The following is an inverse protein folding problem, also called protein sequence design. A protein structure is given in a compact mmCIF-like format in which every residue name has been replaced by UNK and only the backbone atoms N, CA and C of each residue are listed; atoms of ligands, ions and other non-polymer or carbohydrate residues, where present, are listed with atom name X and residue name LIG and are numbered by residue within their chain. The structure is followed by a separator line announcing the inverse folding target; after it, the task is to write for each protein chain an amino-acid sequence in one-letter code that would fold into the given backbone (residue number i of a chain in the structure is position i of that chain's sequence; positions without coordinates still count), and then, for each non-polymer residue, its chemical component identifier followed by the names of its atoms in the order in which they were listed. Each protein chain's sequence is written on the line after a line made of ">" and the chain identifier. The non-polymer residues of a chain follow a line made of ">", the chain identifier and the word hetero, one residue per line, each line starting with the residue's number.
data_IF_966355493932
#
_entry.id   IF_966355493932
#
_cell.length_a   1.000
_cell.length_b   1.000
_cell.length_c   1.000
_cell.angle_alpha   90.00
_cell.angle_beta   90.00
_cell.angle_gamma   90.00
#
_symmetry.space_group_name_H-M   'P 1'
#
loop_
_entity.id
_entity.type
_entity.pdbx_description
1 polymer ?
#
# COMPACT_ATOMS: atom_id res chain seq x y z
N UNK A 1 -19.26 -1.04 -1.34
CA UNK A 1 -19.65 -1.58 -2.82
C UNK A 1 -18.21 -1.40 -3.53
N UNK A 2 -17.61 -2.09 -4.45
CA UNK A 2 -16.84 -1.80 -5.59
C UNK A 2 -17.96 -1.96 -7.16
N UNK A 3 -18.30 -0.53 -7.48
CA UNK A 3 -18.90 -0.47 -8.94
C UNK A 3 -17.54 -0.85 -9.72
N UNK A 4 -17.91 -1.37 -11.26
CA UNK A 4 -17.29 -1.26 -11.96
C UNK A 4 -18.00 -0.59 -12.75
N UNK A 5 -18.32 0.32 -13.03
CA UNK A 5 -18.86 1.65 -14.19
C UNK A 5 -18.45 1.61 -15.36
N UNK A 6 -16.96 1.38 -15.43
CA UNK A 6 -16.14 1.50 -16.70
C UNK A 6 -16.29 0.91 -18.04
N UNK A 7 -16.61 -0.52 -17.61
CA UNK A 7 -16.42 -1.81 -18.68
C UNK A 7 -14.95 -2.51 -19.11
N UNK A 8 -14.56 -1.65 -18.37
CA UNK A 8 -12.88 -2.13 -17.75
C UNK A 8 -12.77 -3.92 -17.12
N UNK A 9 -11.96 -4.46 -17.63
CA UNK A 9 -12.08 -6.01 -16.89
C UNK A 9 -11.14 -5.47 -15.20
N UNK A 10 -11.58 -5.95 -14.30
CA UNK A 10 -11.53 -5.45 -13.08
C UNK A 10 -9.84 -5.77 -12.97
N UNK A 11 -9.01 -5.09 -12.13
CA UNK A 11 -7.82 -4.80 -12.04
C UNK A 11 -7.70 -5.94 -11.10
N UNK A 12 -6.43 -6.78 -12.03
CA UNK A 12 -5.63 -7.94 -11.23
C UNK A 12 -5.98 -7.87 -9.18
N UNK A 13 -5.80 -8.87 -8.57
CA UNK A 13 -5.73 -8.15 -7.28
C UNK A 13 -5.00 -7.47 -6.71
N UNK A 14 -3.50 -7.66 -7.10
CA UNK A 14 -2.34 -7.21 -6.89
C UNK A 14 -2.22 -5.47 -7.27
N UNK A 15 -3.27 -5.17 -8.13
CA UNK A 15 -3.44 -3.77 -8.31
C UNK A 15 -4.54 -2.69 -7.58
N UNK A 16 -5.32 -3.94 -6.44
CA UNK A 16 -6.41 -3.34 -5.69
C UNK A 16 -5.67 -2.73 -4.39
N UNK A 17 -6.14 -1.21 -4.18
CA UNK A 17 -5.72 -0.58 -3.32
C UNK A 17 -7.11 -0.56 -2.65
N UNK A 18 -7.05 -0.90 -1.07
CA UNK A 18 -8.20 -1.07 -0.08
C UNK A 18 -8.33 0.37 0.60
N UNK A 19 -9.41 0.94 0.45
CA UNK A 19 -9.87 2.25 1.37
C UNK A 19 -10.55 2.31 2.12
N UNK A 20 -10.49 2.71 3.23
CA UNK A 20 -11.77 2.86 4.30
C UNK A 20 -12.35 4.46 4.07
N UNK A 21 -14.17 3.97 4.09
CA UNK A 21 -14.75 4.80 3.73
C UNK A 21 -15.79 4.95 5.56
N UNK A 22 -16.52 5.47 5.29
CA UNK A 22 -17.95 5.90 6.93
C UNK A 22 -16.97 6.13 8.16
N UNK A 23 -16.78 7.39 7.84
CA UNK A 23 -15.96 7.74 9.15
C UNK A 23 -17.35 8.53 10.42
N UNK A 24 -18.63 8.15 9.85
CA UNK A 24 -19.47 8.79 10.74
C UNK A 24 -19.66 8.00 12.33
N UNK A 25 -18.86 7.44 12.57
CA UNK A 25 -18.37 6.74 13.88
C UNK A 25 -16.95 7.25 14.59
N UNK A 26 -16.11 7.69 13.70
CA UNK A 26 -14.57 8.03 14.25
C UNK A 26 -14.34 8.93 15.43
N UNK A 27 -13.45 8.84 16.22
CA UNK A 27 -13.38 9.76 17.02
C UNK A 27 -12.05 9.90 17.62
N UNK A 28 -11.53 11.43 17.44
CA UNK A 28 -10.19 11.59 17.79
C UNK A 28 -9.96 11.46 19.20
N UNK A 29 -9.41 10.30 19.94
CA UNK A 29 -8.85 10.37 21.14
C UNK A 29 -7.41 10.83 21.34
N UNK A 30 -7.28 11.61 22.66
CA UNK A 30 -6.45 12.24 23.22
C UNK A 30 -5.28 11.18 24.04
N UNK A 31 -3.92 11.23 23.81
CA UNK A 31 -3.52 10.23 24.19
C UNK A 31 -3.78 9.49 25.70
N UNK A 32 -4.09 8.67 25.75
CA UNK A 32 -4.22 7.95 27.25
C UNK A 32 -5.67 8.11 27.90
N UNK A 33 -6.69 8.62 26.77
CA UNK A 33 -8.12 8.78 27.04
C UNK A 33 -8.91 7.80 26.31
N UNK A 34 -10.24 7.34 27.06
CA UNK A 34 -11.25 6.08 26.29
C UNK A 34 -12.59 6.92 26.06
N UNK A 35 -12.97 6.04 24.96
CA UNK A 35 -14.32 6.24 24.64
C UNK A 35 -15.47 5.16 25.36
N UNK A 36 -16.69 6.01 25.80
CA UNK A 36 -17.74 4.89 26.05
C UNK A 36 -18.94 4.66 25.52
N UNK A 37 -19.25 4.88 24.29
CA UNK A 37 -20.35 4.64 23.72
C UNK A 37 -19.91 3.20 22.80
N UNK A 38 -21.39 2.74 22.86
CA UNK A 38 -21.47 1.19 22.58
C UNK A 38 -22.14 1.37 21.00
N UNK A 39 -21.41 1.70 20.38
CA UNK A 39 -21.65 2.07 18.70
C UNK A 39 -21.18 1.23 17.57
N UNK A 40 -21.19 0.61 16.25
CA UNK A 40 -20.84 -0.15 15.52
C UNK A 40 -21.56 -1.52 15.15
N UNK A 41 -21.26 -2.30 14.14
CA UNK A 41 -21.82 -3.56 14.24
C UNK A 41 -21.59 -4.96 14.47
N UNK A 42 -22.32 -5.14 15.78
CA UNK A 42 -22.06 -5.80 16.84
C UNK A 42 -21.27 -7.26 16.60
N UNK A 43 -21.22 -7.42 15.94
CA UNK A 43 -20.16 -9.10 15.36
C UNK A 43 -18.73 -9.05 15.35
N UNK A 44 -18.70 -7.37 14.94
CA UNK A 44 -17.40 -6.60 14.93
C UNK A 44 -16.72 -5.90 15.85
N UNK A 45 -17.76 -5.53 16.85
CA UNK A 45 -17.18 -5.17 17.91
C UNK A 45 -16.49 -5.95 19.25
N UNK A 46 -15.29 -5.57 19.75
CA UNK A 46 -14.90 -6.04 20.43
C UNK A 46 -15.37 -5.96 21.94
N UNK A 47 -14.97 -6.89 22.92
CA UNK A 47 -15.79 -7.49 23.83
C UNK A 47 -16.23 -6.25 24.63
N UNK A 48 -15.06 -5.45 25.21
CA UNK A 48 -15.21 -4.51 26.23
C UNK A 48 -16.02 -2.95 25.55
N UNK A 49 -16.33 -2.90 24.07
CA UNK A 49 -17.29 -2.33 23.10
C UNK A 49 -18.59 -2.68 23.79
N UNK A 50 -18.53 -3.77 23.61
CA UNK A 50 -20.12 -4.98 23.75
C UNK A 50 -20.40 -4.68 25.25
N UNK A 51 -19.58 -4.92 26.50
CA UNK A 51 -19.87 -4.41 27.69
C UNK A 51 -20.20 -3.13 28.09
N UNK A 52 -19.97 -2.09 27.33
CA UNK A 52 -20.53 -0.90 27.64
C UNK A 52 -18.84 -0.28 28.56
N UNK A 53 -17.76 -1.06 28.32
CA UNK A 53 -16.59 -0.35 28.84
C UNK A 53 -15.80 0.12 28.58
N UNK A 54 -14.84 1.20 28.81
CA UNK A 54 -13.95 2.15 28.47
C UNK A 54 -12.56 1.67 27.14
N UNK A 55 -13.01 1.89 26.08
CA UNK A 55 -11.67 1.80 25.08
C UNK A 55 -10.89 2.25 24.78
N UNK A 56 -9.84 1.85 23.84
CA UNK A 56 -9.09 2.49 23.16
C UNK A 56 -8.81 2.16 21.28
N UNK A 57 -8.08 3.00 20.80
CA UNK A 57 -7.75 1.92 19.35
C UNK A 57 -7.71 0.71 19.01
N UNK A 58 -6.89 -0.09 20.22
CA UNK A 58 -7.22 -1.68 20.58
C UNK A 58 -8.58 -2.04 19.80
N UNK A 59 -9.81 -1.66 20.02
CA UNK A 59 -10.82 -2.21 19.72
C UNK A 59 -11.47 -1.84 17.99
N UNK A 60 -10.49 -1.27 17.43
CA UNK A 60 -10.42 -0.84 16.00
C UNK A 60 -9.52 -2.88 15.28
N UNK A 61 -8.31 -2.78 15.83
CA UNK A 61 -7.82 -4.05 15.63
C UNK A 61 -8.54 -5.21 15.89
N UNK A 62 -9.37 -4.99 17.23
CA UNK A 62 -10.36 -6.44 17.30
C UNK A 62 -10.99 -6.75 15.67
N UNK A 63 -11.73 -5.33 15.57
CA UNK A 63 -12.85 -5.70 14.23
C UNK A 63 -12.04 -5.83 13.30
N UNK A 64 -10.80 -5.44 12.84
CA UNK A 64 -9.79 -6.12 11.60
C UNK A 64 -9.48 -7.54 11.52
N UNK A 65 -9.35 -7.93 13.20
CA UNK A 65 -9.14 -9.47 13.46
C UNK A 65 -10.77 -10.06 12.83
N UNK A 66 -11.40 -9.60 12.96
CA UNK A 66 -12.60 -10.43 12.62
C UNK A 66 -13.21 -10.51 11.20
N UNK A 67 -13.34 -9.12 10.71
CA UNK A 67 -12.76 -9.04 9.09
C UNK A 67 -11.94 -10.28 8.35
N UNK A 68 -10.46 -10.22 8.98
CA UNK A 68 -9.66 -11.28 8.36
C UNK A 68 -10.20 -12.36 8.36
N UNK A 69 -10.64 -12.69 9.67
CA UNK A 69 -11.22 -14.13 9.86
C UNK A 69 -12.54 -14.67 8.81
N UNK A 70 -13.08 -13.61 8.81
CA UNK A 70 -14.11 -13.83 7.86
C UNK A 70 -14.01 -13.85 6.69
N UNK A 71 -13.06 -13.08 6.00
CA UNK A 71 -12.17 -13.39 4.60
C UNK A 71 -11.71 -14.58 4.48
N UNK A 72 -11.33 -15.26 5.26
CA UNK A 72 -10.28 -16.63 5.39
C UNK A 72 -11.10 -17.74 5.69
N UNK A 73 -12.14 -17.32 5.95
CA UNK A 73 -13.42 -18.61 6.34
C UNK A 73 -14.29 -18.43 5.95
N UNK A 74 -14.83 -17.32 5.07
CA UNK A 74 -16.06 -17.21 5.08
C UNK A 74 -17.53 -17.41 5.61
N UNK A 75 -16.94 -17.53 7.21
CA UNK A 75 -17.78 -17.27 8.15
C UNK A 75 -17.46 -16.45 9.33
N UNK A 76 -17.79 -15.92 9.61
CA UNK A 76 -18.05 -15.31 11.44
C UNK A 76 -18.29 -16.02 12.95
N UNK A 77 -17.37 -16.28 13.48
CA UNK A 77 -17.47 -17.06 14.44
C UNK A 77 -19.23 -16.77 15.43
N UNK A 78 -19.27 -15.97 15.38
CA UNK A 78 -20.49 -15.18 16.38
C UNK A 78 -21.76 -15.91 15.78
N UNK A 79 -21.59 -15.80 14.08
CA UNK A 79 -22.76 -16.14 13.47
C UNK A 79 -23.30 -17.45 13.91
N UNK A 80 -21.63 -18.48 14.22
CA UNK A 80 -22.26 -20.01 15.13
C UNK A 80 -23.17 -20.18 15.46
N UNK A 81 -23.09 -19.24 16.64
CA UNK A 81 -23.84 -19.09 18.09
C UNK A 81 -25.11 -18.90 18.23
N UNK A 82 -25.92 -19.05 17.15
CA UNK A 82 -27.05 -18.35 16.71
C UNK A 82 -27.77 -17.12 17.57
N UNK A 83 -26.22 -16.07 17.76
CA UNK A 83 -26.53 -14.90 18.26
C UNK A 83 -27.43 -13.84 17.43
N UNK A 84 -29.21 -13.47 17.91
CA UNK A 84 -30.18 -12.90 17.24
C UNK A 84 -29.87 -11.49 17.69
N UNK A 85 -29.39 -10.95 18.65
CA UNK A 85 -29.28 -9.70 19.32
C UNK A 85 -28.56 -9.58 20.50
N UNK A 86 -28.20 -7.94 20.41
CA UNK A 86 -27.22 -7.13 21.13
C UNK A 86 -27.76 -7.71 22.56
N UNK A 87 -28.43 -8.10 23.15
CA UNK A 87 -28.23 -8.73 24.41
C UNK A 87 -27.85 -10.10 24.87
N UNK A 88 -27.87 -11.23 24.02
CA UNK A 88 -27.62 -12.02 23.52
C UNK A 88 -26.30 -12.17 23.20
N UNK A 89 -25.63 -10.72 22.81
CA UNK A 89 -24.12 -11.15 22.76
C UNK A 89 -23.61 -10.58 23.96
N UNK A 90 -24.08 -9.81 24.81
CA UNK A 90 -23.76 -9.15 26.07
C UNK A 90 -23.72 -10.85 26.95
N UNK A 91 -25.02 -11.33 26.73
CA UNK A 91 -24.51 -12.52 27.83
C UNK A 91 -23.61 -13.55 27.20
N UNK A 92 -23.55 -13.50 26.30
CA UNK A 92 -22.50 -15.11 25.47
C UNK A 92 -20.63 -14.15 26.17
N UNK A 93 -20.75 -12.95 25.99
CA UNK A 93 -19.18 -12.16 26.71
C UNK A 93 -19.27 -12.52 27.89
N UNK A 94 -20.77 -11.86 28.57
CA UNK A 94 -20.79 -12.17 30.45
C UNK A 94 -20.27 -13.72 30.75
N UNK A 95 -20.69 -14.75 30.02
CA UNK A 95 -20.80 -16.17 30.27
C UNK A 95 -19.99 -17.17 29.83
N UNK A 96 -19.60 -16.92 28.48
CA UNK A 96 -18.06 -17.31 27.71
C UNK A 96 -17.01 -16.56 27.24
N UNK A 97 -16.09 -17.21 28.35
CA UNK A 97 -14.88 -16.68 28.27
C UNK A 97 -13.72 -16.20 27.43
N UNK A 98 -14.14 -17.62 26.74
CA UNK A 98 -13.19 -17.06 24.68
C UNK A 98 -14.15 -17.66 23.62
N UNK A 99 -14.15 -16.90 22.70
CA UNK A 99 -14.74 -17.72 21.24
C UNK A 99 -13.80 -18.27 20.95
N UNK A 100 -14.13 -19.55 20.75
CA UNK A 100 -13.15 -20.87 19.53
C UNK A 100 -13.40 -20.30 18.38
N UNK A 101 -11.87 -20.11 18.04
CA UNK A 101 -11.61 -19.81 16.80
C UNK A 101 -11.24 -21.05 15.63
N UNK A 102 -11.90 -21.30 14.96
CA UNK A 102 -11.63 -23.03 14.50
C UNK A 102 -10.59 -22.07 12.85
N UNK A 103 -9.73 -22.35 12.78
CA UNK A 103 -8.99 -21.93 11.23
C UNK A 103 -8.80 -22.98 10.46
N UNK A 104 -8.92 -22.60 8.82
CA UNK A 104 -8.61 -23.02 8.31
C UNK A 104 -6.81 -24.25 7.88
N UNK A 105 -6.67 -25.53 7.96
CA UNK A 105 -5.28 -26.21 7.68
C UNK A 105 -4.09 -25.17 6.87
N UNK A 106 -5.06 -24.74 5.54
CA UNK A 106 -4.01 -24.06 4.50
C UNK A 106 -3.91 -22.36 4.98
N UNK A 107 -4.15 -21.87 6.39
CA UNK A 107 -4.03 -20.57 6.99
C UNK A 107 -2.55 -20.35 7.64
N UNK A 108 -1.89 -19.50 6.77
CA UNK A 108 -0.18 -19.67 7.75
C UNK A 108 -0.21 -19.37 9.51
N UNK A 109 0.35 -20.27 9.89
CA UNK A 109 0.78 -20.18 11.53
C UNK A 109 0.75 -19.02 12.14
N UNK A 110 1.26 -17.75 11.43
CA UNK A 110 1.13 -16.18 12.04
C UNK A 110 -0.01 -15.93 12.10
N UNK A 111 -0.92 -15.69 11.34
CA UNK A 111 -2.00 -14.91 11.17
C UNK A 111 -3.21 -15.79 12.06
N UNK A 112 -3.06 -17.26 11.78
CA UNK A 112 -3.57 -17.89 12.90
C UNK A 112 -2.89 -17.86 14.54
N UNK A 113 -2.17 -17.48 14.64
CA UNK A 113 -1.73 -17.05 16.48
C UNK A 113 -1.92 -15.83 16.89
N UNK A 114 -1.81 -14.75 15.79
CA UNK A 114 -2.42 -13.44 15.67
C UNK A 114 -3.81 -13.10 15.87
N UNK A 115 -4.79 -14.10 15.56
CA UNK A 115 -6.25 -14.49 15.57
C UNK A 115 -5.92 -14.71 17.07
N UNK A 116 -5.75 -16.14 17.30
CA UNK A 116 -5.82 -16.38 18.49
C UNK A 116 -5.85 -16.11 19.49
N UNK A 117 -4.37 -15.37 19.56
CA UNK A 117 -3.73 -14.87 20.58
C UNK A 117 -3.95 -13.92 21.20
N UNK A 118 -4.78 -13.02 20.08
CA UNK A 118 -5.40 -11.43 20.20
C UNK A 118 -7.07 -11.99 21.06
N UNK A 119 -7.88 -12.99 20.81
CA UNK A 119 -8.97 -13.40 20.82
C UNK A 119 -9.21 -14.46 22.27
N UNK A 120 -7.86 -14.62 22.54
CA UNK A 120 -7.79 -15.51 24.00
C UNK A 120 -8.11 -14.53 25.15
N UNK A 121 -9.17 -13.83 25.36
CA UNK A 121 -9.80 -13.78 26.56
C UNK A 121 -9.53 -13.78 27.60
N UNK A 122 -8.22 -13.64 28.37
CA UNK A 122 -8.28 -13.05 29.67
C UNK A 122 -8.75 -11.46 30.18
N UNK A 123 -9.28 -10.81 30.58
CA UNK A 123 -9.79 -9.69 31.04
C UNK A 123 -8.92 -9.04 31.76
N UNK A 124 -7.61 -10.07 32.08
CA UNK A 124 -6.49 -9.22 32.93
C UNK A 124 -5.12 -9.26 31.94
N UNK A 125 -5.16 -9.41 30.93
CA UNK A 125 -4.26 -9.24 30.04
C UNK A 125 -4.21 -8.25 29.26
N UNK A 126 -5.07 -6.88 29.44
CA UNK A 126 -4.69 -5.77 28.59
C UNK A 126 -3.88 -5.13 28.29
N UNK A 127 -2.32 -6.00 28.72
CA UNK A 127 -1.34 -5.16 28.53
C UNK A 127 -0.43 -5.61 27.54
N UNK A 128 -0.54 -6.50 26.81
CA UNK A 128 -0.02 -6.50 25.68
C UNK A 128 -0.44 -5.90 24.33
N UNK A 129 0.86 -4.95 23.96
CA UNK A 129 0.71 -4.12 23.30
C UNK A 129 -0.37 -4.70 21.53
N UNK A 130 -1.16 -4.63 20.89
CA UNK A 130 -1.61 -5.69 20.23
C UNK A 130 -1.05 -5.13 18.61
N UNK A 131 -0.18 -3.88 18.76
CA UNK A 131 0.91 -3.80 17.56
C UNK A 131 2.25 -4.09 17.84
N UNK A 132 2.71 -4.76 18.93
CA UNK A 132 3.84 -5.53 19.32
C UNK A 132 3.82 -7.28 18.41
N UNK A 133 2.41 -7.33 19.11
CA UNK A 133 2.05 -9.18 18.09
C UNK A 133 1.97 -9.19 17.13
N UNK A 134 1.16 -8.16 16.08
CA UNK A 134 0.75 -8.16 15.00
C UNK A 134 2.27 -8.36 14.25
N UNK A 135 3.24 -7.25 14.68
CA UNK A 135 4.82 -7.07 14.24
C UNK A 135 5.26 -7.64 14.76
N UNK A 136 5.32 -9.38 15.63
CA UNK A 136 6.14 -10.15 15.85
C UNK A 136 5.70 -12.01 15.29
N UNK A 137 4.49 -11.71 14.94
CA UNK A 137 3.60 -12.80 14.07
C UNK A 137 4.07 -12.54 12.61
N UNK A 138 4.08 -11.11 12.28
CA UNK A 138 4.31 -10.39 10.95
C UNK A 138 5.66 -10.80 10.57
N UNK A 139 6.49 -10.86 12.04
CA UNK A 139 8.30 -10.79 11.86
C UNK A 139 8.74 -12.59 11.35
N UNK A 140 8.21 -13.67 12.14
CA UNK A 140 7.92 -14.87 12.01
C UNK A 140 7.47 -15.71 10.52
N UNK A 141 6.41 -15.02 10.22
CA UNK A 141 5.68 -15.64 8.97
C UNK A 141 5.53 -15.12 7.98
N UNK A 142 6.54 -14.00 7.79
CA UNK A 142 6.76 -13.26 6.86
C UNK A 142 5.39 -12.97 5.88
N UNK A 143 4.31 -12.50 7.04
CA UNK A 143 3.40 -11.39 6.42
C UNK A 143 2.91 -10.07 7.14
N UNK A 144 3.81 -9.26 6.07
CA UNK A 144 3.69 -7.71 6.02
C UNK A 144 2.36 -7.13 6.10
N UNK A 145 2.31 -6.70 7.36
CA UNK A 145 0.61 -5.66 7.51
C UNK A 145 1.01 -4.45 7.13
N UNK A 146 1.75 -4.38 6.33
CA UNK A 146 2.22 -2.81 6.06
C UNK A 146 3.23 -2.11 7.11
N UNK A 147 3.85 -2.37 7.35
CA UNK A 147 5.37 -1.63 8.15
C UNK A 147 6.60 -2.34 7.28
N UNK A 148 6.54 -1.42 6.23
CA UNK A 148 7.07 -1.62 5.19
C UNK A 148 8.62 -2.32 5.16
N UNK A 149 8.49 -3.81 5.25
CA UNK A 149 9.95 -4.18 4.56
C UNK A 149 10.23 -4.27 3.18
N UNK A 150 11.18 -3.81 2.57
CA UNK A 150 11.28 -3.45 0.91
C UNK A 150 11.48 -4.92 0.87
N UNK A 151 10.96 -5.40 -0.50
CA UNK A 151 10.86 -6.51 -0.90
C UNK A 151 12.34 -7.06 -0.95
N UNK A 152 12.99 -7.86 -0.40
CA UNK A 152 14.09 -8.21 -0.61
C UNK A 152 14.31 -9.23 -1.95
N UNK A 153 13.91 -9.61 -2.81
CA UNK A 153 13.80 -10.31 -4.02
C UNK A 153 14.39 -9.53 -4.95
N UNK A 154 15.53 -9.48 -5.42
CA UNK A 154 15.85 -8.56 -6.49
C UNK A 154 16.28 -9.13 -7.75
N UNK A 155 15.68 -10.34 -8.04
CA UNK A 155 14.96 -11.31 -8.92
C UNK A 155 14.87 -10.73 -9.97
N UNK A 156 14.98 -10.23 -11.01
CA UNK A 156 14.01 -9.60 -12.49
C UNK A 156 13.92 -7.99 -12.03
N UNK A 157 14.82 -7.29 -11.16
CA UNK A 157 15.14 -6.26 -11.27
C UNK A 157 15.87 -5.67 -12.64
N UNK A 158 15.32 -4.32 -13.10
CA UNK A 158 15.61 -4.06 -14.38
C UNK A 158 16.17 -2.31 -14.12
N UNK A 159 17.18 -1.84 -14.54
CA UNK A 159 17.24 -0.46 -14.55
C UNK A 159 16.11 0.81 -15.01
N UNK A 160 16.32 1.46 -14.55
CA UNK A 160 15.14 2.27 -14.94
C UNK A 160 15.98 3.68 -15.28
N UNK A 161 16.06 3.98 -17.17
CA UNK A 161 17.03 4.74 -17.61
C UNK A 161 16.42 6.36 -17.75
N UNK A 162 17.32 7.28 -17.80
CA UNK A 162 17.06 8.35 -18.32
C UNK A 162 17.55 9.38 -19.12
N UNK A 163 16.83 10.00 -19.66
CA UNK A 163 17.38 10.50 -20.92
C UNK A 163 16.60 12.10 -21.39
N UNK A 164 17.20 12.94 -21.86
CA UNK A 164 17.16 14.20 -21.56
C UNK A 164 17.58 14.71 -23.45
N UNK A 165 16.49 15.51 -23.72
CA UNK A 165 16.21 16.50 -25.01
C UNK A 165 16.15 18.05 -24.45
N UNK A 166 17.32 19.15 -24.73
CA UNK A 166 16.93 20.41 -23.82
C UNK A 166 16.22 21.28 -25.49
N UNK A 167 16.30 20.71 -26.52
CA UNK A 167 15.64 21.26 -27.73
C UNK A 167 14.33 21.18 -27.46
N UNK A 168 13.77 19.83 -26.96
CA UNK A 168 12.25 19.86 -27.37
C UNK A 168 11.72 19.94 -25.69
N UNK A 169 12.98 20.02 -24.57
CA UNK A 169 12.44 20.14 -23.44
C UNK A 169 11.76 18.73 -22.51
N UNK A 170 12.48 17.50 -23.34
CA UNK A 170 11.34 16.49 -22.59
C UNK A 170 12.37 15.65 -22.16
N UNK A 171 12.07 15.01 -21.14
CA UNK A 171 12.63 13.99 -20.26
C UNK A 171 11.96 12.48 -20.70
N UNK A 172 12.95 11.74 -21.00
CA UNK A 172 12.51 10.28 -21.37
C UNK A 172 12.83 9.50 -20.36
N UNK A 173 12.07 8.68 -19.86
CA UNK A 173 12.39 7.25 -18.97
C UNK A 173 12.10 5.99 -19.43
N UNK A 174 13.26 5.10 -19.42
CA UNK A 174 12.65 3.48 -20.11
C UNK A 174 13.69 2.63 -19.27
N UNK A 175 13.08 1.70 -19.30
CA UNK A 175 13.74 -0.02 -19.00
C UNK A 175 14.35 -0.83 -20.07
N UNK A 176 14.34 -0.07 -21.29
CA UNK A 176 14.98 -0.79 -22.34
C UNK A 176 16.13 0.05 -23.26
N UNK A 177 17.20 -1.04 -23.04
CA UNK A 177 18.26 0.04 -23.79
C UNK A 177 18.46 0.10 -25.41
N UNK A 178 17.69 -0.66 -26.08
CA UNK A 178 17.38 -0.30 -27.51
C UNK A 178 16.45 0.77 -27.73
N UNK A 179 15.72 1.03 -26.43
CA UNK A 179 14.73 2.05 -26.64
C UNK A 179 15.22 3.69 -26.43
N UNK A 180 16.57 2.97 -25.28
CA UNK A 180 17.27 4.62 -25.53
C UNK A 180 18.42 4.74 -26.03
N UNK A 181 19.10 3.88 -26.53
CA UNK A 181 19.77 4.28 -28.08
C UNK A 181 18.99 4.60 -29.00
N UNK A 182 17.55 4.28 -29.11
CA UNK A 182 16.94 4.64 -30.39
C UNK A 182 16.53 6.06 -30.39
N UNK A 183 15.98 6.90 -29.02
CA UNK A 183 15.91 8.07 -28.38
C UNK A 183 17.10 8.69 -28.55
N UNK A 184 18.36 8.36 -28.05
CA UNK A 184 19.64 9.01 -28.34
C UNK A 184 20.26 9.38 -29.91
N UNK A 185 19.46 8.52 -30.98
CA UNK A 185 19.88 8.44 -32.18
C UNK A 185 18.84 9.67 -32.71
N UNK A 186 17.84 10.40 -31.66
CA UNK A 186 17.06 11.51 -32.40
C UNK A 186 17.02 12.57 -30.87
N UNK A 187 18.31 12.77 -30.66
CA UNK A 187 19.09 13.99 -30.18
C UNK A 187 18.99 13.88 -28.63
N UNK A 188 18.04 12.93 -27.76
CA UNK A 188 18.22 12.77 -26.30
C UNK A 188 19.58 12.59 -26.39
N UNK A 189 20.42 12.80 -24.56
CA UNK A 189 21.57 12.85 -24.10
C UNK A 189 21.35 11.49 -22.65
N UNK A 190 21.89 10.91 -23.15
CA UNK A 190 21.76 9.70 -22.12
C UNK A 190 22.03 10.06 -20.88
N UNK A 191 21.67 10.44 -19.90
CA UNK A 191 22.06 10.96 -18.52
C UNK A 191 22.52 10.27 -17.13
N UNK A 192 21.67 8.85 -17.31
CA UNK A 192 21.85 7.59 -16.64
C UNK A 192 20.99 6.96 -15.75
N UNK A 193 21.08 6.36 -15.04
CA UNK A 193 20.25 5.16 -14.63
C UNK A 193 19.46 5.41 -13.24
N UNK A 194 18.15 5.72 -12.99
CA UNK A 194 17.19 6.28 -12.05
C UNK A 194 16.71 5.10 -10.85
N UNK A 195 17.73 4.27 -10.38
CA UNK A 195 17.92 3.45 -9.82
C UNK A 195 17.14 2.04 -10.24
N UNK A 196 16.68 0.85 -9.83
CA UNK A 196 15.88 0.13 -10.65
C UNK A 196 14.84 0.06 -10.29
N UNK A 197 14.16 -0.97 -11.15
CA UNK A 197 12.76 -1.16 -10.49
C UNK A 197 11.97 -2.30 -11.75
N UNK A 198 10.81 -3.23 -10.99
CA UNK A 198 10.94 -5.05 -11.34
C UNK A 198 10.18 -4.65 -12.60
N UNK A 199 10.48 -5.84 -13.67
CA UNK A 199 9.48 -5.49 -14.92
C UNK A 199 8.47 -6.96 -14.89
N UNK A 200 8.32 -7.41 -13.08
CA UNK A 200 7.32 -8.30 -13.69
C UNK A 200 6.56 -7.92 -11.86
N UNK A 201 5.42 -8.67 -11.57
CA UNK A 201 4.70 -8.76 -10.54
C UNK A 201 5.68 -9.41 -9.55
N UNK A 202 5.33 -9.45 -8.21
CA UNK A 202 6.03 -10.68 -7.21
C UNK A 202 4.94 -10.73 -6.19
N UNK A 203 4.48 -11.99 -5.92
CA UNK A 203 3.44 -12.64 -4.82
C UNK A 203 4.05 -12.89 -3.90
N UNK A 204 5.29 -12.39 -3.85
CA UNK A 204 6.26 -12.43 -2.26
C UNK A 204 6.30 -10.79 -1.78
N UNK A 205 6.46 -9.69 -2.89
CA UNK A 205 6.37 -8.27 -2.24
C UNK A 205 4.83 -7.94 -1.90
N UNK A 206 5.28 -7.18 -0.86
CA UNK A 206 4.03 -6.66 -0.38
C UNK A 206 4.34 -4.70 -0.78
N UNK A 207 3.06 -3.85 -1.56
CA UNK A 207 3.31 -2.88 -1.72
C UNK A 207 4.22 -2.53 -2.31
N UNK A 208 3.82 -3.28 -3.57
CA UNK A 208 4.51 -3.05 -4.99
C UNK A 208 3.10 -2.49 -5.34
N UNK A 209 3.33 -0.89 -5.94
CA UNK A 209 3.18 0.10 -6.82
C UNK A 209 3.34 -0.02 -9.05
N UNK A 210 2.75 -0.38 -9.57
CA UNK A 210 2.53 -0.48 -10.47
C UNK A 210 3.13 0.75 -10.89
N UNK A 211 4.03 0.98 -11.97
CA UNK A 211 4.57 2.60 -12.87
C UNK A 211 3.65 2.13 -14.22
N UNK A 212 3.00 3.18 -14.38
CA UNK A 212 2.31 3.26 -15.50
C UNK A 212 3.17 4.49 -16.53
N UNK A 213 3.02 4.03 -17.33
CA UNK A 213 3.86 4.70 -19.07
C UNK A 213 2.57 5.58 -19.62
N UNK A 214 2.74 6.39 -19.94
CA UNK A 214 1.36 7.19 -20.66
C UNK A 214 2.12 8.09 -21.73
N UNK A 215 1.59 7.96 -23.05
CA UNK A 215 1.99 8.40 -24.12
C UNK A 215 0.91 9.46 -24.69
N UNK A 216 1.41 10.63 -25.37
CA UNK A 216 0.63 11.81 -26.17
C UNK A 216 0.75 11.80 -27.11
N UNK A 217 0.36 11.25 -28.10
CA UNK A 217 0.76 11.40 -29.25
C UNK A 217 0.90 12.84 -30.36
N UNK A 218 -0.06 13.69 -29.51
CA UNK A 218 -0.60 15.25 -30.03
C UNK A 218 0.72 16.35 -29.92
N UNK A 219 1.47 15.86 -28.43
CA UNK A 219 2.31 16.74 -28.09
C UNK A 219 3.69 15.72 -27.74
N UNK A 220 3.95 14.55 -28.33
CA UNK A 220 5.48 13.54 -28.42
C UNK A 220 6.07 13.71 -26.59
N UNK A 221 4.88 13.90 -26.07
CA UNK A 221 5.31 13.36 -24.63
C UNK A 221 4.81 12.40 -23.52
N UNK A 222 5.68 11.99 -22.53
CA UNK A 222 5.75 10.87 -22.08
C UNK A 222 5.43 11.18 -20.51
N UNK A 223 4.32 10.88 -20.11
CA UNK A 223 3.84 11.11 -18.60
C UNK A 223 4.37 9.46 -17.58
N UNK A 224 4.94 9.63 -15.99
CA UNK A 224 4.75 8.18 -15.45
C UNK A 224 4.00 8.35 -14.17
N UNK A 225 3.71 7.32 -13.80
CA UNK A 225 2.39 7.65 -12.27
C UNK A 225 2.23 6.05 -11.60
N UNK A 226 2.42 6.26 -10.61
CA UNK A 226 1.88 5.17 -9.51
C UNK A 226 0.45 5.23 -9.51
N UNK A 227 -0.24 6.25 -9.45
CA UNK A 227 -1.55 6.89 -9.38
C UNK A 227 -2.45 6.14 -9.87
N UNK A 228 -3.28 5.37 -9.91
CA UNK A 228 -4.63 4.89 -10.55
C UNK A 228 -5.20 5.68 -10.91
N UNK A 229 -5.68 6.82 -10.50
CA UNK A 229 -6.88 7.93 -10.38
C UNK A 229 -6.43 9.16 -11.22
N UNK A 230 -4.89 9.16 -11.15
CA UNK A 230 -4.26 10.48 -11.87
C UNK A 230 -4.01 9.27 -13.49
N UNK A 231 -4.09 8.85 -13.70
CA UNK A 231 -4.01 7.71 -14.70
C UNK A 231 -5.25 7.60 -15.65
N UNK A 232 -6.05 7.24 -15.06
CA UNK A 232 -7.25 7.20 -15.27
C UNK A 232 -7.85 8.58 -15.61
N UNK A 233 -7.55 9.39 -15.33
CA UNK A 233 -8.01 11.03 -15.93
C UNK A 233 -7.29 11.44 -17.13
N UNK A 234 -5.88 11.31 -17.15
CA UNK A 234 -5.43 11.48 -18.33
C UNK A 234 -5.61 10.75 -19.37
N UNK A 235 -6.36 9.95 -19.32
CA UNK A 235 -6.54 8.73 -20.49
C UNK A 235 -7.35 9.77 -21.58
N UNK A 236 -8.25 10.82 -21.53
CA UNK A 236 -8.65 11.75 -22.49
C UNK A 236 -7.53 12.31 -23.51
N UNK A 237 -6.33 12.52 -23.28
CA UNK A 237 -5.72 13.49 -23.97
C UNK A 237 -3.75 12.31 -24.00
N UNK A 238 -4.04 11.42 -23.27
CA UNK A 238 -2.59 10.15 -23.23
C UNK A 238 -3.33 8.82 -23.66
N UNK A 239 -2.57 8.48 -23.78
CA UNK A 239 -2.74 6.75 -24.15
C UNK A 239 -2.00 6.00 -23.24
N UNK A 240 -2.41 4.91 -22.76
CA UNK A 240 -1.91 4.00 -21.56
C UNK A 240 -0.74 3.22 -22.93
N UNK A 241 0.34 3.20 -22.61
CA UNK A 241 1.25 2.43 -23.11
C UNK A 241 1.29 0.68 -22.43
N UNK A 242 1.08 1.20 -21.01
CA UNK A 242 1.46 -0.43 -20.15
C UNK A 242 1.91 0.50 -18.83
N UNK A 243 2.01 -0.93 -17.93
CA UNK A 243 3.15 -0.94 -16.70
C UNK A 243 4.66 -0.99 -17.17
N UNK A 244 4.85 0.10 -16.92
CA UNK A 244 6.78 0.02 -17.11
C UNK A 244 7.41 -1.21 -16.53
N UNK A 245 6.96 -0.85 -14.87
CA UNK A 245 7.47 -1.68 -13.86
C UNK A 245 6.77 -1.53 -12.61
N UNK A 246 7.40 -2.50 -11.48
CA UNK A 246 7.02 -1.77 -10.00
C UNK A 246 7.87 -1.20 -9.26
N UNK A 247 7.40 -0.49 -8.34
CA UNK A 247 8.57 0.46 -7.21
C UNK A 247 7.83 0.35 -5.92
N UNK A 248 8.30 0.32 -5.01
CA UNK A 248 7.49 0.48 -3.35
C UNK A 248 7.02 1.66 -3.59
N UNK A 249 5.76 1.43 -2.67
CA UNK A 249 4.99 2.25 -2.03
C UNK A 249 5.50 2.86 -0.60
N UNK A 250 6.18 2.51 -0.29
CA UNK A 250 7.13 2.28 1.31
C UNK A 250 8.33 2.88 1.05
N UNK A 251 9.29 3.75 2.33
CA UNK A 251 10.68 2.92 2.46
C UNK A 251 11.04 1.99 2.82
N UNK A 252 12.48 1.67 2.83
CA UNK A 252 13.01 0.20 3.17
C UNK A 252 14.70 0.18 2.30
N UNK A 253 14.93 -0.90 3.40
CA UNK A 253 16.78 -1.02 2.61
C UNK A 253 16.87 -1.10 1.17
N UNK A 254 17.74 -0.83 0.90
CA UNK A 254 18.71 -0.48 -0.69
C UNK A 254 17.26 0.12 -1.30
N UNK A 255 16.55 0.83 -0.76
CA UNK A 255 15.55 1.54 -1.68
C UNK A 255 15.74 3.06 -1.43
N UNK A 256 15.85 3.49 -2.39
CA UNK A 256 15.47 5.17 -2.85
C UNK A 256 14.51 6.36 -3.38
N UNK A 257 14.19 7.23 -2.88
CA UNK A 257 13.01 8.12 -3.14
C UNK A 257 13.07 8.37 -4.87
N UNK A 258 12.20 7.99 -5.38
CA UNK A 258 11.78 8.53 -6.95
C UNK A 258 10.98 9.95 -6.85
N UNK A 259 11.82 10.85 -6.54
CA UNK A 259 10.96 12.52 -6.24
C UNK A 259 10.26 12.62 -7.79
N UNK A 260 9.34 13.64 -7.58
CA UNK A 260 8.72 14.26 -8.70
C UNK A 260 7.94 15.27 -8.62
N UNK A 261 8.28 15.82 -9.98
CA UNK A 261 8.32 17.25 -10.39
C UNK A 261 7.64 17.47 -11.28
N UNK A 262 7.28 18.18 -11.28
CA UNK A 262 6.13 19.35 -12.67
C UNK A 262 6.92 20.83 -13.30
N UNK A 263 6.95 20.93 -13.81
CA UNK A 263 7.82 21.73 -14.46
C UNK A 263 6.57 22.99 -15.20
N UNK A 264 6.44 24.19 -15.02
CA UNK A 264 5.69 25.01 -15.38
C UNK A 264 5.71 25.84 -17.07
N UNK A 265 6.86 25.59 -17.32
CA UNK A 265 7.37 26.10 -18.79
C UNK A 265 7.48 25.35 -20.16
N UNK A 266 7.71 23.89 -19.36
CA UNK A 266 7.84 23.02 -20.21
C UNK A 266 6.70 21.77 -20.18
N UNK A 267 5.98 22.53 -19.48
CA UNK A 267 4.88 21.11 -19.28
C UNK A 267 5.04 20.14 -19.33
N UNK A 268 6.67 19.47 -18.45
CA UNK A 268 6.88 18.10 -18.61
C UNK A 268 7.08 17.61 -16.90
N UNK A 269 7.32 16.47 -16.68
CA UNK A 269 7.28 16.10 -15.53
C UNK A 269 8.84 15.40 -15.54
N UNK A 270 9.38 16.10 -14.59
CA UNK A 270 10.98 15.57 -13.76
C UNK A 270 10.99 14.45 -12.78
N UNK A 271 11.70 13.45 -13.25
CA UNK A 271 11.76 12.43 -11.96
C UNK A 271 13.54 12.03 -11.86
N UNK A 272 13.58 12.29 -10.63
CA UNK A 272 15.23 11.89 -10.06
C UNK A 272 15.40 11.16 -8.45
N UNK A 273 16.34 10.24 -8.27
CA UNK A 273 16.51 9.92 -7.32
C UNK A 273 18.09 10.73 -6.51
N UNK A 274 18.61 11.65 -7.53
CA UNK A 274 19.73 12.30 -6.69
C UNK A 274 18.93 13.01 -5.78
N UNK A 275 19.15 13.44 -4.56
CA UNK A 275 18.76 14.33 -3.42
C UNK A 275 19.46 15.78 -4.10
N UNK A 276 20.88 15.95 -4.29
CA UNK A 276 21.35 17.34 -5.11
C UNK A 276 20.69 17.92 -6.35
N UNK A 277 19.87 16.92 -6.86
CA UNK A 277 19.42 17.21 -7.98
C UNK A 277 17.78 17.96 -7.50
N UNK A 278 17.82 17.02 -6.73
CA UNK A 278 15.72 17.11 -5.98
C UNK A 278 16.27 18.83 -5.08
N UNK A 279 17.44 18.77 -4.35
CA UNK A 279 17.50 20.62 -4.09
C UNK A 279 17.98 21.38 -4.75
N UNK A 280 18.58 20.86 -6.06
CA UNK A 280 18.70 22.64 -6.69
C UNK A 280 17.54 22.47 -7.85
N UNK A 281 16.82 21.52 -8.19
CA UNK A 281 15.00 21.98 -8.95
C UNK A 281 14.75 22.91 -8.40
N UNK A 282 14.24 22.41 -6.76
CA UNK A 282 13.57 22.88 -5.88
C UNK A 282 13.54 24.41 -5.70
N UNK A 283 14.97 24.38 -5.51
CA UNK A 283 15.25 26.35 -5.89
C UNK A 283 14.85 26.99 -7.29
N UNK A 284 14.67 26.10 -8.29
CA UNK A 284 14.19 26.69 -8.89
C UNK A 284 12.21 26.76 -9.50
N UNK A 285 12.07 28.27 -9.94
CA UNK A 285 10.83 28.84 -9.83
C UNK A 285 10.23 28.05 -10.14
N UNK A 286 11.25 27.50 -11.89
CA UNK A 286 10.17 26.41 -12.77
C UNK A 286 9.14 25.25 -12.30
N UNK A 287 10.03 24.66 -11.31
CA UNK A 287 9.79 23.63 -10.95
C UNK A 287 8.78 23.63 -9.65
N UNK A 288 7.81 22.54 -9.62
CA UNK A 288 6.03 22.34 -8.57
C UNK A 288 7.13 21.02 -7.94
N UNK A 289 7.30 20.99 -6.63
CA UNK A 289 7.60 19.77 -6.20
C UNK A 289 6.43 18.82 -5.92
N UNK A 290 6.48 17.22 -6.57
CA UNK A 290 5.24 16.59 -6.40
C UNK A 290 4.88 15.87 -5.02
N UNK A 291 6.30 15.81 -4.67
CA UNK A 291 6.76 14.40 -3.31
C UNK A 291 7.68 13.71 -4.27
N UNK A 292 7.42 12.24 -3.78
CA UNK A 292 8.25 11.05 -4.02
C UNK A 292 6.82 10.30 -4.81
N UNK A 293 7.13 9.84 -5.81
CA UNK A 293 6.43 9.32 -7.06
C UNK A 293 6.34 7.43 -6.20
N UNK A 294 7.60 6.65 -6.08
CA UNK A 294 7.90 5.88 -5.27
C UNK A 294 9.18 5.63 -5.17
N UNK A 295 9.39 4.56 -4.26
CA UNK A 295 10.78 3.51 -4.24
C UNK A 295 11.02 2.99 -4.54
N UNK A 296 12.62 2.96 -5.33
CA UNK A 296 12.82 2.24 -6.22
C UNK A 296 14.36 1.59 -5.97
N UNK A 297 14.77 0.19 -6.37
CA UNK A 297 16.16 -0.13 -5.61
C UNK A 297 17.46 0.66 -6.26
N UNK A 298 17.85 1.00 -5.13
CA UNK A 298 19.48 1.90 -5.47
C UNK A 298 20.37 0.99 -6.01
N UNK A 299 20.49 -0.67 -6.47
CA UNK A 299 21.02 -1.46 -6.58
C UNK A 299 20.23 -3.16 -7.26
N UNK A 300 20.62 -3.69 -8.29
CA UNK A 300 20.30 -4.81 -8.50
C UNK A 300 20.64 -5.93 -7.31
N UNK A 301 20.95 -5.84 -6.35
CA UNK A 301 21.26 -6.75 -5.25
C UNK A 301 20.66 -6.00 -3.78
N UNK A 302 20.13 -6.36 -3.04
CA UNK A 302 20.42 -5.44 -1.53
C UNK A 302 21.42 -6.05 -0.82
N UNK A 303 22.44 -5.54 -0.59
CA UNK A 303 23.46 -5.61 0.11
C UNK A 303 23.69 -4.94 1.55
N UNK A 304 23.24 -5.84 2.71
CA UNK A 304 23.17 -5.21 4.23
C UNK A 304 21.59 -4.02 4.40
N UNK A 305 21.12 -5.69 4.81
CA UNK A 305 20.55 -5.03 5.93
C UNK A 305 20.94 -5.98 6.78
#
# INVERSE_FOLDING_TARGET
>A
MLSNPTGLSDPPFYELVVKISDFGLSRVLSEGSLASTACGTPYYMAPEVVLNQKYDSKADIWSLGMIIYECLTNSLPLLKEDIKDPVQLIHFYQTKAKINLEMPENVAKGLSDIIIKKHGADIEHQNTDGTTCLMNASYENNIDFGLSRACRHTVGLTALLRSNNENVRDHFYTTNDQEQQNAAKHGYIIEGQMGFIRISPCSRCTGLLPLYRMYAASVYDHFYTTKYDEMQNSLKIYKLEGTMGYCMAEPGCGLVPLYRFWSLSNNDHFYTIIEEEKNQVQQNTDYCYEGIECYVWQSNSVKGC
#
